data_IF_433108727122
#
_entry.id   IF_433108727122
#
_cell.length_a   1.000
_cell.length_b   1.000
_cell.length_c   1.000
_cell.angle_alpha   90.00
_cell.angle_beta   90.00
_cell.angle_gamma   90.00
#
_symmetry.space_group_name_H-M   'P 1'
#
loop_
_entity.id
_entity.type
_entity.pdbx_description
1 polymer ?
#
# COMPACT_ATOMS: atom_id res chain seq x y z
N UNK A 1 13.88 -42.60 -9.38
CA UNK A 1 14.83 -42.21 -9.78
C UNK A 1 13.85 -40.88 -9.86
N UNK A 2 13.25 -40.33 -9.07
CA UNK A 2 12.41 -38.48 -9.91
C UNK A 2 13.09 -37.36 -8.66
N UNK A 3 13.90 -36.79 -9.70
CA UNK A 3 14.31 -35.33 -8.97
C UNK A 3 13.28 -34.68 -8.88
N UNK A 4 13.01 -34.17 -7.70
CA UNK A 4 11.90 -34.12 -6.84
C UNK A 4 12.92 -32.02 -6.95
N UNK A 5 11.69 -31.33 -7.35
CA UNK A 5 12.37 -30.29 -8.04
C UNK A 5 12.55 -29.01 -6.96
N UNK A 6 12.41 -29.62 -5.51
CA UNK A 6 11.70 -28.60 -4.67
C UNK A 6 13.72 -27.94 -4.09
N UNK A 7 14.49 -28.57 -4.20
CA UNK A 7 16.05 -27.66 -4.15
C UNK A 7 16.08 -26.83 -4.39
N UNK A 8 16.04 -26.41 -5.74
CA UNK A 8 16.44 -24.92 -6.08
C UNK A 8 15.33 -23.86 -5.80
N UNK A 9 13.96 -24.11 -5.33
CA UNK A 9 13.59 -22.94 -4.49
C UNK A 9 13.58 -22.93 -3.11
N UNK A 10 13.72 -23.92 -2.19
CA UNK A 10 14.25 -23.22 -1.10
C UNK A 10 15.22 -22.66 -0.79
N UNK A 11 16.86 -23.35 -1.67
CA UNK A 11 18.05 -22.01 -1.84
C UNK A 11 17.47 -20.65 -2.47
N UNK A 12 16.99 -20.25 -3.55
CA UNK A 12 16.14 -19.44 -4.14
C UNK A 12 15.60 -18.11 -2.96
N UNK A 13 14.69 -18.85 -2.53
CA UNK A 13 13.86 -18.38 -1.19
C UNK A 13 15.35 -17.97 -0.19
N UNK A 14 15.81 -18.40 -0.05
CA UNK A 14 17.26 -18.24 1.14
C UNK A 14 18.10 -17.28 0.86
N UNK A 15 18.15 -16.86 -0.53
CA UNK A 15 18.69 -16.31 -1.23
C UNK A 15 18.22 -14.71 -1.09
N UNK A 16 17.51 -14.66 -1.90
CA UNK A 16 15.89 -13.37 -1.58
C UNK A 16 15.93 -12.85 -0.15
N UNK A 17 15.42 -13.97 0.76
CA UNK A 17 15.37 -13.63 2.63
C UNK A 17 16.69 -12.74 2.79
N UNK A 18 17.90 -13.61 2.26
CA UNK A 18 18.95 -13.16 3.28
C UNK A 18 20.21 -12.28 2.43
N UNK A 19 19.64 -11.51 1.40
CA UNK A 19 20.07 -10.45 0.69
C UNK A 19 19.19 -9.70 -0.21
N UNK A 20 18.16 -10.23 -0.67
CA UNK A 20 17.23 -9.45 -1.53
C UNK A 20 16.61 -8.35 -0.31
N UNK A 21 15.86 -8.86 0.71
CA UNK A 21 15.02 -8.47 2.05
C UNK A 21 15.59 -7.18 2.17
N UNK A 22 16.94 -7.64 2.88
CA UNK A 22 17.94 -6.03 3.67
C UNK A 22 18.22 -4.90 2.91
N UNK A 23 18.49 -5.57 1.35
CA UNK A 23 18.51 -4.28 0.26
C UNK A 23 17.08 -3.50 0.09
N UNK A 24 16.00 -4.44 -0.16
CA UNK A 24 14.52 -3.78 0.12
C UNK A 24 14.25 -2.80 1.35
N UNK A 25 14.93 -3.25 2.60
CA UNK A 25 14.28 -2.54 3.70
C UNK A 25 15.20 -1.33 3.72
N UNK A 26 16.72 -1.15 3.32
CA UNK A 26 17.89 -0.20 3.20
C UNK A 26 17.05 0.91 2.35
N UNK A 27 16.85 0.64 0.90
CA UNK A 27 16.58 1.48 -0.11
C UNK A 27 14.80 2.19 0.17
N UNK A 28 13.92 0.85 0.62
CA UNK A 28 12.58 1.41 0.78
C UNK A 28 12.76 2.24 2.07
N UNK A 29 13.55 2.06 2.85
CA UNK A 29 13.41 3.14 4.42
C UNK A 29 14.37 4.24 3.89
N UNK A 30 15.42 4.75 3.41
CA UNK A 30 15.83 5.78 3.02
C UNK A 30 14.61 6.79 2.13
N UNK A 31 14.10 5.89 0.84
CA UNK A 31 13.64 6.77 0.20
C UNK A 31 12.07 6.96 0.98
N UNK A 32 11.50 6.41 1.48
CA UNK A 32 10.15 6.60 2.67
C UNK A 32 10.47 7.87 3.71
N UNK A 33 11.51 7.64 4.01
CA UNK A 33 12.01 8.97 4.92
C UNK A 33 12.77 10.24 4.45
N UNK A 34 12.92 10.45 3.23
CA UNK A 34 13.72 11.09 2.12
C UNK A 34 11.61 11.92 1.83
N UNK A 35 11.11 11.41 1.65
CA UNK A 35 9.56 11.48 1.01
C UNK A 35 9.17 12.08 2.23
N UNK A 36 8.73 11.66 3.01
CA UNK A 36 8.69 12.30 4.94
C UNK A 36 9.27 13.84 4.70
N UNK A 37 10.65 14.03 4.96
CA UNK A 37 11.52 15.37 4.97
C UNK A 37 10.74 15.89 4.08
N UNK A 38 10.57 15.56 2.32
CA UNK A 38 10.14 16.44 1.97
C UNK A 38 9.00 16.76 1.72
N UNK A 39 8.16 15.94 2.15
CA UNK A 39 6.60 16.28 1.80
C UNK A 39 5.99 16.87 3.38
N UNK A 40 7.10 17.13 3.96
CA UNK A 40 6.62 17.84 5.58
C UNK A 40 6.80 19.42 5.46
N UNK A 41 7.49 20.11 4.49
CA UNK A 41 7.87 21.37 3.79
C UNK A 41 6.02 22.06 3.75
N UNK A 42 6.22 22.76 4.07
CA UNK A 42 4.83 23.97 4.09
C UNK A 42 4.13 23.55 3.17
N UNK A 43 5.24 24.76 1.73
CA UNK A 43 4.69 24.80 0.23
C UNK A 43 4.06 23.37 -0.03
N UNK A 44 4.74 22.52 0.05
CA UNK A 44 3.86 21.33 -0.40
C UNK A 44 3.23 20.52 0.63
N UNK A 45 2.82 20.63 1.74
CA UNK A 45 1.34 20.21 2.47
C UNK A 45 -0.29 20.67 1.95
N UNK A 46 0.48 21.98 0.78
CA UNK A 46 -1.14 23.09 0.68
C UNK A 46 -1.45 21.87 -0.77
N UNK A 47 -1.15 21.09 -1.23
CA UNK A 47 -1.13 20.09 -1.95
C UNK A 47 -2.57 18.88 -1.56
N UNK A 48 -3.26 18.72 -1.80
CA UNK A 48 -4.20 17.39 -1.22
C UNK A 48 -3.25 16.42 -1.08
N UNK A 49 -2.56 15.81 -2.59
CA UNK A 49 -2.48 14.89 -3.25
C UNK A 49 -1.20 14.48 -2.15
N UNK A 50 -0.07 15.84 -2.00
CA UNK A 50 0.92 15.13 -1.32
C UNK A 50 0.38 14.64 0.26
N UNK A 51 -0.12 15.45 0.63
CA UNK A 51 -0.28 14.87 2.19
C UNK A 51 -1.05 13.18 2.09
N UNK A 52 -1.48 12.44 1.01
CA UNK A 52 -1.78 11.14 1.14
C UNK A 52 -0.61 10.29 0.88
N UNK A 53 0.34 11.14 -0.17
CA UNK A 53 1.93 10.39 -0.57
C UNK A 53 2.77 10.58 1.27
N UNK A 54 2.80 11.42 1.88
CA UNK A 54 2.87 11.77 3.01
C UNK A 54 2.59 10.32 4.12
N UNK A 55 1.35 10.52 4.68
CA UNK A 55 0.73 9.65 5.21
C UNK A 55 1.12 7.98 4.84
N UNK A 56 1.10 7.64 3.12
CA UNK A 56 1.28 6.28 2.64
C UNK A 56 2.79 5.98 2.88
N UNK A 57 3.86 7.03 3.09
CA UNK A 57 5.34 6.77 3.56
C UNK A 57 5.85 6.48 4.99
N UNK A 58 4.78 7.12 5.76
CA UNK A 58 4.53 6.44 7.29
C UNK A 58 4.13 5.60 7.51
N UNK A 59 3.27 4.89 6.51
CA UNK A 59 2.55 3.59 6.58
C UNK A 59 3.31 2.32 5.92
N UNK A 60 4.56 2.79 4.81
CA UNK A 60 5.50 2.32 4.34
C UNK A 60 6.43 1.61 4.98
N UNK A 61 6.95 2.63 6.08
CA UNK A 61 7.68 2.52 6.95
C UNK A 61 7.32 1.12 7.93
N UNK A 62 5.98 1.12 8.45
CA UNK A 62 5.47 0.27 9.39
C UNK A 62 5.60 -1.16 8.59
N UNK A 63 4.94 -1.43 7.29
CA UNK A 63 5.05 -2.11 6.61
C UNK A 63 6.59 -3.30 6.29
N UNK A 64 7.42 -1.89 6.27
CA UNK A 64 9.02 -2.68 6.36
C UNK A 64 9.62 -3.15 7.27
N UNK A 65 8.78 -2.50 8.51
CA UNK A 65 9.70 -2.62 9.67
C UNK A 65 8.44 -3.89 10.52
N UNK A 66 7.44 -4.01 10.11
CA UNK A 66 6.91 -5.40 10.73
C UNK A 66 7.04 -6.30 9.77
N UNK A 67 7.39 -6.21 8.27
CA UNK A 67 6.75 -7.06 7.20
C UNK A 67 8.07 -7.81 6.92
N UNK A 68 9.76 -6.84 6.53
CA UNK A 68 10.34 -7.66 6.15
C UNK A 68 11.28 -7.89 7.37
N UNK A 69 11.79 -7.16 7.93
CA UNK A 69 12.83 -7.19 9.47
C UNK A 69 12.14 -8.49 10.63
N UNK A 70 11.25 -8.98 10.54
CA UNK A 70 10.58 -10.15 11.51
C UNK A 70 11.55 -11.18 10.23
N UNK A 71 11.21 -11.11 9.50
CA UNK A 71 11.72 -12.52 8.28
C UNK A 71 12.70 -12.39 8.08
N UNK A 72 13.71 -11.47 7.74
CA UNK A 72 15.35 -11.54 8.00
C UNK A 72 15.69 -12.37 9.38
N UNK A 73 15.37 -11.52 10.20
CA UNK A 73 15.79 -11.89 11.74
C UNK A 73 15.88 -14.06 11.48
N UNK A 74 14.15 -14.10 11.41
CA UNK A 74 13.99 -15.44 11.42
C UNK A 74 14.61 -16.51 10.68
N UNK A 75 14.85 -16.04 9.44
CA UNK A 75 16.14 -16.57 8.34
C UNK A 75 17.51 -16.44 8.64
N UNK A 76 18.01 -15.91 9.86
CA UNK A 76 19.25 -16.11 10.24
C UNK A 76 19.56 -16.71 11.62
N UNK A 77 18.51 -16.98 12.91
CA UNK A 77 18.26 -17.23 14.12
C UNK A 77 16.71 -17.71 13.94
N UNK A 78 16.44 -18.97 14.25
CA UNK A 78 15.45 -19.85 14.55
C UNK A 78 14.89 -19.21 15.85
N UNK A 79 13.55 -18.69 15.54
CA UNK A 79 12.87 -17.85 16.76
C UNK A 79 11.29 -18.52 16.82
N UNK A 80 11.10 -19.40 17.91
CA UNK A 80 9.90 -20.08 18.03
C UNK A 80 8.66 -18.76 18.09
N UNK A 81 7.73 -18.93 17.14
CA UNK A 81 7.25 -17.41 16.80
C UNK A 81 5.80 -17.74 17.68
N UNK A 82 5.17 -16.75 18.37
CA UNK A 82 4.11 -16.52 19.46
C UNK A 82 3.48 -16.91 18.54
N UNK A 83 1.91 -17.32 18.68
CA UNK A 83 0.75 -17.56 18.12
C UNK A 83 0.11 -15.81 17.87
N UNK A 84 0.59 -15.43 19.21
CA UNK A 84 -0.20 -13.79 19.33
C UNK A 84 0.48 -12.79 18.38
N UNK A 85 2.19 -12.78 18.11
CA UNK A 85 2.99 -12.15 17.04
C UNK A 85 2.90 -12.66 15.90
N UNK A 86 2.07 -13.73 15.21
CA UNK A 86 1.48 -14.29 13.84
C UNK A 86 0.94 -13.59 13.74
N UNK A 87 -0.29 -13.82 14.92
CA UNK A 87 -1.68 -12.99 14.46
C UNK A 87 -1.58 -11.52 14.00
N UNK A 88 -0.74 -10.95 15.39
CA UNK A 88 -0.74 -9.74 15.04
C UNK A 88 -0.16 -9.01 13.86
N UNK A 89 0.98 -9.63 13.27
CA UNK A 89 2.19 -9.26 12.49
C UNK A 89 1.09 -9.23 11.02
N UNK A 90 0.78 -10.35 11.31
CA UNK A 90 -0.36 -10.38 9.27
C UNK A 90 -1.40 -9.61 9.29
N UNK A 91 -2.41 -9.41 10.48
CA UNK A 91 -3.13 -8.55 10.45
C UNK A 91 -2.89 -7.06 10.44
N UNK A 92 -1.46 -6.57 11.19
CA UNK A 92 -1.17 -4.94 10.71
C UNK A 92 -0.53 -4.72 9.55
N UNK A 93 -0.09 -5.99 8.55
CA UNK A 93 0.91 -5.88 7.16
C UNK A 93 -0.44 -5.71 6.45
N UNK A 94 -1.59 -6.56 6.39
CA UNK A 94 -2.49 -6.62 5.70
C UNK A 94 -3.45 -5.38 5.41
N UNK A 95 -3.62 -4.48 6.79
CA UNK A 95 -4.09 -3.80 7.17
C UNK A 95 -3.58 -2.44 6.76
N UNK A 96 -1.93 -2.24 6.89
CA UNK A 96 -0.88 -1.35 6.68
C UNK A 96 -0.85 -0.96 4.73
N UNK A 97 -0.25 -2.77 4.36
CA UNK A 97 -0.80 -2.59 2.54
C UNK A 97 -2.23 -2.09 2.21
N UNK A 98 -2.94 -2.36 2.70
CA UNK A 98 -4.69 -1.76 2.09
C UNK A 98 -4.40 -0.71 2.16
N UNK A 99 -3.91 0.66 3.52
CA UNK A 99 -3.86 1.84 3.72
C UNK A 99 -2.92 2.27 2.57
N UNK A 100 -1.65 2.09 2.71
CA UNK A 100 -0.64 2.31 1.59
C UNK A 100 -1.58 2.57 -0.25
N UNK A 101 -1.82 1.71 -0.40
CA UNK A 101 -2.58 1.39 -1.85
C UNK A 101 -3.65 2.39 -2.00
N UNK A 102 -4.40 2.65 -0.87
CA UNK A 102 -6.08 2.78 -1.02
C UNK A 102 -5.45 4.64 -1.05
N UNK A 103 -4.42 5.06 -0.23
CA UNK A 103 -3.89 6.42 -0.05
C UNK A 103 -3.41 7.16 -1.31
N UNK A 104 -2.83 6.44 -2.01
CA UNK A 104 -2.28 6.28 -3.27
C UNK A 104 -3.04 6.47 -4.79
N UNK A 105 -4.35 5.44 -4.46
CA UNK A 105 -5.61 5.76 -5.90
C UNK A 105 -6.16 6.63 -5.26
N UNK A 106 -6.62 6.63 -3.73
CA UNK A 106 -6.87 8.46 -3.43
C UNK A 106 -5.99 9.78 -3.85
N UNK A 107 -4.82 9.46 -3.73
CA UNK A 107 -4.06 10.54 -4.39
C UNK A 107 -4.39 10.69 -6.11
N UNK A 108 -4.63 9.56 -6.95
CA UNK A 108 -5.09 9.42 -8.28
C UNK A 108 -6.22 10.12 -8.42
N UNK A 109 -7.49 9.63 -7.01
CA UNK A 109 -8.69 10.21 -7.66
C UNK A 109 -8.59 11.63 -7.44
N UNK A 110 -8.07 12.30 -6.30
CA UNK A 110 -7.59 14.01 -5.65
C UNK A 110 -6.86 14.85 -6.99
N UNK A 111 -5.85 13.97 -7.70
CA UNK A 111 -5.42 14.85 -9.04
C UNK A 111 -6.60 14.81 -10.46
N UNK A 112 -7.70 13.73 -10.40
CA UNK A 112 -8.72 13.69 -11.41
C UNK A 112 -9.40 14.78 -10.51
N UNK A 113 -9.85 14.91 -9.69
CA UNK A 113 -10.91 15.61 -8.92
C UNK A 113 -10.56 17.18 -9.75
N UNK A 114 -9.47 17.05 -9.41
CA UNK A 114 -8.70 18.76 -9.39
C UNK A 114 -8.72 19.03 -10.73
N UNK A 115 -8.57 18.37 -12.01
CA UNK A 115 -8.52 18.37 -13.39
C UNK A 115 -9.94 18.45 -13.77
N UNK A 116 -10.77 18.12 -12.94
CA UNK A 116 -12.48 18.08 -13.83
C UNK A 116 -12.62 19.32 -13.60
N UNK A 117 -13.35 19.57 -14.60
CA UNK A 117 -14.33 20.81 -14.93
C UNK A 117 -15.16 20.84 -13.87
N UNK A 118 -16.14 19.76 -12.91
CA UNK A 118 -17.00 20.28 -12.30
C UNK A 118 -16.71 20.48 -10.75
N UNK A 119 -17.18 21.63 -10.46
CA UNK A 119 -17.05 22.49 -9.66
C UNK A 119 -17.02 21.31 -7.97
N UNK A 120 -18.08 20.67 -7.86
CA UNK A 120 -18.28 19.65 -6.70
C UNK A 120 -16.81 18.73 -6.78
N UNK A 121 -16.71 18.11 -7.56
CA UNK A 121 -15.47 16.78 -7.56
C UNK A 121 -14.32 18.05 -7.01
N UNK A 122 -13.83 19.16 -7.83
CA UNK A 122 -12.67 19.88 -7.55
C UNK A 122 -12.85 20.49 -5.92
N UNK A 123 -14.27 20.78 -5.35
CA UNK A 123 -13.95 20.36 -4.21
C UNK A 123 -13.71 19.88 -3.20
N UNK A 124 -13.80 18.48 -3.96
CA UNK A 124 -13.23 17.30 -2.66
C UNK A 124 -12.08 17.47 -2.94
N UNK A 125 -11.21 17.68 -3.92
CA UNK A 125 -9.79 17.77 -3.75
C UNK A 125 -8.71 19.11 -2.65
N UNK A 126 -9.96 19.47 -1.44
CA UNK A 126 -9.04 20.55 -0.86
C UNK A 126 -8.45 19.85 0.28
N UNK A 127 -7.29 20.04 0.91
CA UNK A 127 -6.63 19.54 1.71
C UNK A 127 -7.42 19.53 3.31
N UNK A 128 -8.12 20.33 3.43
CA UNK A 128 -9.21 20.38 4.84
C UNK A 128 -9.56 18.86 4.85
N UNK A 129 -10.47 18.77 3.46
CA UNK A 129 -11.36 17.56 3.32
C UNK A 129 -10.37 16.23 3.38
N UNK A 130 -9.23 16.28 2.63
CA UNK A 130 -8.07 15.22 2.53
C UNK A 130 -7.81 14.73 3.63
N UNK A 131 -7.10 15.76 4.47
CA UNK A 131 -6.59 15.17 5.79
C UNK A 131 -7.26 15.36 7.00
N UNK A 132 -8.84 15.59 7.15
CA UNK A 132 -9.60 15.48 8.45
C UNK A 132 -10.83 14.75 7.67
N UNK A 133 -10.76 14.35 6.67
CA UNK A 133 -12.02 13.09 6.73
C UNK A 133 -11.27 11.99 5.58
N UNK A 134 -10.77 12.00 4.55
CA UNK A 134 -10.32 11.03 3.34
C UNK A 134 -9.26 10.27 3.98
N UNK A 135 -7.90 10.92 4.48
CA UNK A 135 -7.01 9.77 5.79
C UNK A 135 -7.58 9.24 6.29
N UNK A 136 -8.32 9.95 7.56
CA UNK A 136 -8.70 9.19 8.69
C UNK A 136 -9.90 8.27 8.29
N UNK A 137 -10.39 8.50 7.46
CA UNK A 137 -11.65 7.06 7.08
C UNK A 137 -11.27 5.90 6.23
N UNK A 138 -9.87 6.22 5.29
CA UNK A 138 -9.39 5.32 4.68
C UNK A 138 -8.10 4.14 6.00
N UNK A 139 -7.87 5.18 6.21
CA UNK A 139 -7.07 4.39 7.88
C UNK A 139 -8.52 3.66 8.69
N UNK A 140 -9.29 4.36 8.87
CA UNK A 140 -10.26 3.54 10.14
C UNK A 140 -10.92 2.06 9.26
N UNK A 141 -11.38 2.47 7.91
CA UNK A 141 -11.99 1.46 7.29
C UNK A 141 -10.83 0.21 6.70
N UNK A 142 -9.60 0.00 6.79
CA UNK A 142 -8.81 -0.53 6.31
C UNK A 142 -8.40 -1.44 7.76
N UNK A 143 -7.87 -0.76 9.11
CA UNK A 143 -7.96 -1.33 10.07
C UNK A 143 -8.97 -2.14 10.45
N UNK A 144 -10.49 -1.80 10.71
CA UNK A 144 -11.54 -2.94 10.69
C UNK A 144 -11.84 -3.90 9.45
N UNK A 145 -11.38 -3.57 8.62
CA UNK A 145 -11.79 -4.88 7.18
C UNK A 145 -10.86 -6.13 7.51
N UNK A 146 -9.59 -6.21 8.18
CA UNK A 146 -9.42 -7.42 8.35
C UNK A 146 -9.24 -7.64 9.35
N UNK A 147 -10.35 -7.34 10.39
CA UNK A 147 -10.30 -7.96 12.03
C UNK A 147 -10.53 -9.40 12.06
N UNK A 148 -11.06 -10.05 10.78
CA UNK A 148 -11.49 -11.59 11.17
C UNK A 148 -9.99 -12.22 10.90
N UNK A 149 -8.78 -11.56 10.51
CA UNK A 149 -7.63 -12.19 10.69
C UNK A 149 -6.94 -12.45 12.17
N UNK A 150 -7.59 -11.10 12.94
CA UNK A 150 -7.00 -12.22 14.06
C UNK A 150 -7.79 -13.06 15.30
N UNK A 151 -8.81 -13.50 14.37
CA UNK A 151 -9.12 -15.00 14.50
C UNK A 151 -9.00 -16.29 14.22
N UNK A 152 -9.22 -15.76 12.83
CA UNK A 152 -8.84 -16.78 11.99
C UNK A 152 -7.26 -17.60 11.97
N UNK A 153 -6.52 -16.88 11.83
CA UNK A 153 -4.75 -17.18 11.94
C UNK A 153 -4.82 -17.93 13.19
N UNK A 154 -4.16 -19.24 12.81
CA UNK A 154 -3.63 -20.22 13.88
C UNK A 154 -1.78 -20.39 12.94
N UNK A 155 -1.10 -20.42 14.22
CA UNK A 155 0.67 -20.90 14.20
C UNK A 155 0.50 -23.08 13.86
N UNK A 156 0.72 -22.96 12.71
CA UNK A 156 1.45 -24.65 12.93
C UNK A 156 2.64 -24.56 12.53
N UNK A 157 3.52 -25.32 13.30
CA UNK A 157 4.66 -25.67 12.82
C UNK A 157 5.92 -24.44 12.69
N UNK A 158 5.49 -23.64 13.39
CA UNK A 158 6.51 -22.30 13.12
C UNK A 158 5.64 -21.36 11.72
N UNK A 159 5.07 -21.61 10.90
CA UNK A 159 4.07 -21.08 10.12
C UNK A 159 2.66 -20.37 10.63
N UNK A 160 2.53 -19.27 9.84
CA UNK A 160 1.42 -18.57 9.90
C UNK A 160 0.28 -19.42 9.19
N UNK A 161 -0.24 -20.09 8.99
CA UNK A 161 -1.69 -20.11 8.07
C UNK A 161 -3.01 -19.97 8.53
N UNK A 162 -4.15 -19.79 7.34
CA UNK A 162 -5.29 -20.01 7.50
C UNK A 162 -6.01 -21.38 8.23
N UNK A 163 -7.22 -21.18 8.81
CA UNK A 163 -7.70 -22.75 8.90
C UNK A 163 -8.91 -22.77 7.74
N UNK A 164 -9.07 -24.06 7.75
CA UNK A 164 -9.92 -24.48 6.42
C UNK A 164 -10.23 -23.62 5.43
N UNK A 165 -11.52 -23.01 5.48
CA UNK A 165 -12.05 -22.36 4.06
C UNK A 165 -11.72 -21.29 3.62
N UNK A 166 -11.48 -20.39 4.67
CA UNK A 166 -11.11 -19.06 4.97
C UNK A 166 -10.02 -19.16 4.43
N UNK A 167 -8.88 -20.09 4.40
CA UNK A 167 -7.63 -19.63 3.05
C UNK A 167 -8.25 -19.64 1.81
N UNK A 168 -9.33 -20.22 1.48
CA UNK A 168 -9.87 -20.11 -0.15
C UNK A 168 -10.18 -18.32 -0.29
N UNK A 169 -11.49 -18.15 0.80
CA UNK A 169 -12.03 -16.84 0.75
C UNK A 169 -10.78 -15.70 0.87
N UNK A 170 -9.79 -15.90 1.54
CA UNK A 170 -8.63 -15.16 1.76
C UNK A 170 -8.06 -15.06 0.53
N UNK A 171 -8.19 -15.77 -0.07
CA UNK A 171 -6.99 -15.94 -1.81
C UNK A 171 -7.67 -15.53 -2.55
N UNK A 172 -9.32 -15.69 -2.67
CA UNK A 172 -9.81 -14.89 -3.82
C UNK A 172 -10.01 -13.20 -3.23
N UNK A 173 -10.18 -13.06 -2.18
CA UNK A 173 -10.00 -11.46 -1.30
C UNK A 173 -9.08 -10.84 -2.27
N UNK A 174 -7.51 -11.69 -1.97
CA UNK A 174 -6.63 -11.25 -1.98
C UNK A 174 -5.97 -11.03 -3.74
N UNK A 175 -7.06 -11.60 -4.61
CA UNK A 175 -6.72 -11.81 -5.97
C UNK A 175 -7.24 -10.64 -6.29
N UNK A 176 -8.64 -10.50 -6.02
CA UNK A 176 -9.36 -9.63 -6.71
C UNK A 176 -9.33 -8.02 -6.03
N UNK A 177 -9.53 -7.76 -4.51
CA UNK A 177 -9.76 -6.79 -4.19
C UNK A 177 -8.64 -6.24 -3.69
N UNK A 178 -7.08 -7.26 -3.03
CA UNK A 178 -6.43 -6.27 -3.09
C UNK A 178 -5.49 -6.31 -4.59
N UNK A 179 -5.48 -7.61 -5.22
CA UNK A 179 -4.51 -7.65 -6.33
C UNK A 179 -4.74 -6.21 -7.45
N UNK A 180 -5.82 -6.63 -8.12
CA UNK A 180 -6.68 -6.01 -9.32
C UNK A 180 -7.44 -4.71 -8.80
N UNK A 181 -7.97 -4.17 -7.55
CA UNK A 181 -8.53 -3.36 -7.16
C UNK A 181 -7.80 -1.82 -7.29
N UNK A 182 -6.53 -2.00 -7.01
CA UNK A 182 -5.85 -0.73 -6.62
C UNK A 182 -5.20 -0.31 -8.17
N UNK A 183 -5.11 -1.33 -8.38
CA UNK A 183 -4.40 -0.80 -9.92
C UNK A 183 -4.82 -0.65 -11.19
N UNK A 184 -6.25 -1.21 -11.04
CA UNK A 184 -7.23 -0.70 -12.26
C UNK A 184 -7.50 0.46 -11.86
N UNK A 185 -8.04 0.65 -10.36
CA UNK A 185 -8.66 2.25 -10.33
C UNK A 185 -7.77 3.22 -10.75
N UNK A 186 -6.31 3.07 -10.26
CA UNK A 186 -4.94 3.82 -10.54
C UNK A 186 -5.26 4.32 -11.64
N UNK A 187 -5.11 2.76 -12.79
CA UNK A 187 -4.88 3.37 -14.28
C UNK A 187 -6.25 4.45 -14.59
N UNK A 188 -7.34 4.11 -14.06
CA UNK A 188 -8.61 4.45 -14.68
C UNK A 188 -8.57 5.92 -14.42
N UNK A 189 -8.21 6.31 -13.46
CA UNK A 189 -8.22 7.70 -12.75
C UNK A 189 -6.84 8.56 -13.40
N UNK A 190 -5.56 7.70 -13.26
CA UNK A 190 -4.46 8.45 -14.52
C UNK A 190 -4.79 9.05 -16.04
N UNK A 191 -5.76 8.08 -16.74
CA UNK A 191 -6.85 8.30 -17.51
C UNK A 191 -7.34 9.48 -17.91
N UNK A 192 -8.03 9.23 -16.60
CA UNK A 192 -8.56 10.44 -16.66
C UNK A 192 -8.11 11.39 -16.22
N UNK A 193 -7.48 11.76 -15.51
CA UNK A 193 -6.74 12.98 -15.21
C UNK A 193 -5.83 13.52 -16.35
N UNK A 194 -5.20 12.29 -17.66
CA UNK A 194 -4.30 12.73 -18.67
C UNK A 194 -5.28 13.33 -19.59
N UNK A 195 -6.81 12.81 -19.94
CA UNK A 195 -7.69 13.57 -21.11
C UNK A 195 -8.03 15.14 -20.56
N UNK A 196 -8.33 15.26 -19.36
CA UNK A 196 -8.65 16.32 -18.33
C UNK A 196 -7.71 17.59 -18.83
N UNK A 197 -6.52 17.22 -18.45
CA UNK A 197 -5.12 17.92 -18.77
C UNK A 197 -5.04 18.27 -20.04
N UNK A 198 -5.14 17.03 -21.06
CA UNK A 198 -4.92 17.39 -22.71
C UNK A 198 -6.29 18.81 -22.89
N UNK A 199 -7.61 18.57 -22.04
CA UNK A 199 -8.97 19.25 -22.71
C UNK A 199 -8.39 20.73 -22.46
N UNK A 200 -7.63 21.07 -21.00
CA UNK A 200 -7.22 22.49 -20.48
C UNK A 200 -5.84 22.93 -21.52
N UNK A 201 -4.86 21.91 -21.54
CA UNK A 201 -4.00 22.78 -22.73
C UNK A 201 -4.67 22.92 -23.75
N UNK A 202 -5.25 22.47 -24.49
CA UNK A 202 -6.05 22.39 -25.86
C UNK A 202 -6.65 23.69 -26.06
N UNK A 203 -7.62 23.87 -24.79
CA UNK A 203 -8.29 25.23 -24.33
C UNK A 203 -7.26 26.30 -23.66
N UNK A 204 -6.15 26.37 -23.34
CA UNK A 204 -5.19 27.35 -22.88
C UNK A 204 -4.40 27.61 -24.28
N UNK A 205 -4.01 26.83 -25.27
CA UNK A 205 -3.30 27.65 -26.02
C UNK A 205 -4.56 28.14 -27.65
N UNK A 206 -5.72 27.64 -27.71
CA UNK A 206 -6.85 28.60 -28.26
C UNK A 206 -6.57 29.93 -28.03
N UNK A 207 -6.78 30.23 -26.57
CA UNK A 207 -6.92 31.31 -25.89
C UNK A 207 -5.71 32.29 -25.89
N UNK A 208 -4.44 31.57 -25.93
CA UNK A 208 -3.14 32.77 -26.60
C UNK A 208 -3.21 32.53 -28.63
N UNK A 209 -4.17 31.98 -28.86
CA UNK A 209 -4.11 32.44 -30.14
C UNK A 209 -4.82 33.33 -30.96
N UNK A 210 -5.64 34.14 -29.85
CA UNK A 210 -6.57 34.87 -30.52
C UNK A 210 -6.15 36.35 -29.62
#
# INVERSE_FOLDING_TARGET
MSSSPYPSLVFTQQIFTRYGCPLIVVIGCLGNLLNIFLLRKKTLRTVSCNNYFLAASFVNLIILNVGIVPSIYVANRPWAMTEAYCKSRNYLLNASQQISRFMVVTACFDRFALCSANVRLRQFSRVQIARQYMIPAIIIIWLIAPIYMLIFHTGVNNSCTYIGTVALFNSIYGITLVGFTPPCLMFIFSLLTFRNLKTKQQRQQVFLST
#
